data_IF_319385068798
#
_entry.id   IF_319385068798
#
_cell.length_a   1.000
_cell.length_b   1.000
_cell.length_c   1.000
_cell.angle_alpha   90.00
_cell.angle_beta   90.00
_cell.angle_gamma   90.00
#
_symmetry.space_group_name_H-M   'P 1'
#
loop_
_entity.id
_entity.type
_entity.pdbx_description
1 polymer ?
#
# COMPACT_ATOMS: atom_id res chain seq x y z
N UNK A 1 19.33 -4.71 -9.96
CA UNK A 1 18.12 -5.67 -9.29
C UNK A 1 18.20 -6.32 -8.33
N UNK A 2 17.51 -5.62 -7.13
CA UNK A 2 17.59 -6.27 -5.62
C UNK A 2 17.04 -7.56 -5.39
N UNK A 3 17.58 -8.22 -4.66
CA UNK A 3 17.29 -9.40 -4.39
C UNK A 3 15.48 -9.08 -3.87
N UNK A 4 14.03 -9.77 -4.50
CA UNK A 4 13.02 -9.89 -4.07
C UNK A 4 12.67 -10.05 -2.85
N UNK A 5 13.08 -9.76 -2.27
CA UNK A 5 13.13 -9.65 -0.42
C UNK A 5 12.45 -8.64 -0.12
N UNK A 6 11.04 -9.31 0.64
CA UNK A 6 9.88 -8.60 1.45
C UNK A 6 10.20 -8.90 2.73
N UNK A 7 11.41 -9.54 3.30
CA UNK A 7 10.85 -9.99 4.55
C UNK A 7 12.73 -9.92 5.01
N UNK A 8 13.05 -9.19 6.15
CA UNK A 8 11.96 -9.23 7.19
C UNK A 8 10.97 -7.49 6.29
N UNK A 9 9.76 -7.47 6.80
CA UNK A 9 9.49 -5.97 6.19
C UNK A 9 9.91 -4.90 7.12
N UNK A 10 11.01 -4.20 6.06
CA UNK A 10 11.05 -2.51 6.74
C UNK A 10 9.41 -1.68 6.90
N UNK A 11 8.80 -1.99 6.28
CA UNK A 11 7.31 -1.19 6.66
C UNK A 11 6.48 -2.11 5.96
N UNK A 12 5.47 -2.94 6.61
CA UNK A 12 4.05 -3.86 6.09
C UNK A 12 2.91 -3.30 5.24
N UNK A 13 3.05 -4.39 4.43
CA UNK A 13 1.95 -3.54 3.53
C UNK A 13 0.92 -3.01 4.27
N UNK A 14 -0.02 -4.33 5.12
CA UNK A 14 -0.83 -3.65 6.13
C UNK A 14 -1.13 -2.13 6.70
N UNK A 15 0.23 -1.25 7.30
CA UNK A 15 0.43 -0.37 7.44
C UNK A 15 0.45 0.32 6.46
N UNK A 16 1.15 0.13 5.14
CA UNK A 16 0.74 1.18 3.94
C UNK A 16 -0.62 1.80 3.65
N UNK A 17 -1.51 0.52 3.61
CA UNK A 17 -2.79 0.84 3.56
C UNK A 17 -3.50 1.52 4.62
N UNK A 18 -3.18 1.30 5.95
CA UNK A 18 -4.00 2.12 6.91
C UNK A 18 -3.32 3.57 6.62
N UNK A 19 -2.32 4.12 6.37
CA UNK A 19 -1.57 5.36 6.60
C UNK A 19 -2.18 5.75 4.68
N UNK A 20 -2.62 5.16 3.93
CA UNK A 20 -2.65 5.78 2.92
C UNK A 20 -4.53 6.08 3.16
N UNK A 21 -5.03 5.27 4.10
CA UNK A 21 -6.41 5.88 4.36
C UNK A 21 -6.75 6.56 4.70
N UNK A 22 -5.70 7.36 5.95
CA UNK A 22 -5.05 8.12 6.49
C UNK A 22 -4.96 9.65 6.20
N UNK A 23 -4.52 9.35 4.75
CA UNK A 23 -4.33 10.61 3.89
C UNK A 23 -5.49 10.58 3.29
N UNK A 24 -5.96 9.63 2.61
CA UNK A 24 -7.35 10.06 1.79
C UNK A 24 -8.50 10.87 2.72
N UNK A 25 -8.62 10.21 4.11
CA UNK A 25 -9.46 10.90 5.09
C UNK A 25 -9.14 12.55 5.63
N UNK A 26 -8.25 12.35 5.27
CA UNK A 26 -7.37 14.19 5.47
C UNK A 26 -7.65 15.14 4.41
N UNK A 27 -7.23 14.46 2.72
CA UNK A 27 -8.11 15.13 1.93
C UNK A 27 -8.84 15.60 1.69
N UNK A 28 -9.63 14.82 2.11
CA UNK A 28 -11.57 14.74 1.99
C UNK A 28 -11.98 15.88 2.86
N UNK A 29 -11.49 16.22 3.87
CA UNK A 29 -11.57 17.48 4.68
C UNK A 29 -11.32 18.61 4.68
N UNK A 30 -10.45 18.37 2.97
CA UNK A 30 -10.07 20.11 2.79
C UNK A 30 -10.37 19.54 1.09
N UNK A 31 -11.33 19.08 0.26
CA UNK A 31 -11.61 19.37 -0.96
C UNK A 31 -10.61 18.53 -2.17
N UNK A 32 -9.02 18.30 -1.53
CA UNK A 32 -7.99 17.84 -2.31
C UNK A 32 -8.09 16.28 -3.08
N UNK A 33 -7.64 16.24 -3.73
CA UNK A 33 -7.73 14.80 -4.53
C UNK A 33 -6.45 14.90 -4.58
N UNK A 34 -6.17 13.12 -4.62
CA UNK A 34 -4.79 12.62 -4.18
C UNK A 34 -5.10 10.89 -4.94
N UNK A 35 -5.04 11.08 -6.38
CA UNK A 35 -5.29 9.89 -7.72
C UNK A 35 -4.17 9.13 -7.56
N UNK A 36 -3.34 9.36 -6.93
CA UNK A 36 -1.87 8.37 -6.47
C UNK A 36 -2.59 7.92 -5.08
N UNK A 37 -2.64 7.93 -4.09
CA UNK A 37 -3.00 7.70 -3.25
C UNK A 37 -4.41 6.69 -3.58
N UNK A 38 -5.56 6.87 -4.32
CA UNK A 38 -6.18 6.11 -4.66
C UNK A 38 -5.76 4.70 -5.10
N UNK A 39 -4.91 5.37 -6.28
CA UNK A 39 -3.88 4.08 -6.70
C UNK A 39 -3.36 3.12 -5.82
N UNK A 40 -2.45 3.38 -4.95
CA UNK A 40 -1.80 2.87 -3.73
C UNK A 40 -2.97 2.28 -3.25
N UNK A 41 -3.74 2.78 -2.83
CA UNK A 41 -4.79 1.94 -1.98
C UNK A 41 -5.35 0.84 -2.93
N UNK A 42 -5.37 1.03 -3.57
CA UNK A 42 -6.23 -0.16 -4.38
C UNK A 42 -5.33 -1.02 -4.44
N UNK A 43 -4.08 -1.45 -4.98
CA UNK A 43 -2.89 -2.31 -4.34
C UNK A 43 -2.52 -2.36 -3.62
N UNK A 44 -2.48 -1.92 -2.53
CA UNK A 44 -2.29 -2.02 -1.08
C UNK A 44 -3.67 -3.20 -0.67
N UNK A 45 -5.17 -2.98 -0.54
CA UNK A 45 -6.25 -4.02 -0.33
C UNK A 45 -6.20 -4.91 -1.75
N UNK A 46 -5.53 -4.90 -2.57
CA UNK A 46 -5.18 -6.24 -3.36
C UNK A 46 -4.18 -7.03 -2.85
N UNK A 47 -3.25 -6.80 -2.50
CA UNK A 47 -1.99 -7.40 -1.84
C UNK A 47 -2.07 -7.65 -0.30
N UNK A 48 -2.96 -7.38 0.71
CA UNK A 48 -3.61 -7.64 2.12
C UNK A 48 -4.80 -8.77 1.96
N UNK A 49 -5.63 -8.44 0.82
CA UNK A 49 -6.43 -10.03 0.16
C UNK A 49 -5.28 -11.21 -0.48
N UNK A 50 -4.52 -10.76 -0.62
CA UNK A 50 -3.58 -12.22 -1.47
C UNK A 50 -2.81 -12.16 -0.53
N UNK A 51 -2.73 -12.16 0.92
CA UNK A 51 -2.04 -12.64 2.54
C UNK A 51 -0.72 -11.89 2.29
N UNK A 52 -0.55 -10.85 1.78
CA UNK A 52 1.03 -9.81 1.49
C UNK A 52 0.84 -8.86 2.44
N UNK A 53 -0.07 -8.84 3.37
CA UNK A 53 -0.14 -7.94 4.79
C UNK A 53 1.14 -7.45 5.52
N UNK A 54 1.73 -8.87 5.47
CA UNK A 54 3.12 -8.77 6.57
C UNK A 54 4.40 -8.52 5.98
N UNK A 55 4.70 -8.66 4.09
CA UNK A 55 5.43 -8.29 3.89
C UNK A 55 5.59 -7.12 3.66
N UNK A 56 6.90 -6.24 3.69
CA UNK A 56 7.49 -5.28 2.77
C UNK A 56 6.02 -4.74 2.11
N UNK A 57 5.52 -3.42 2.14
CA UNK A 57 4.82 -2.54 0.80
C UNK A 57 5.82 -2.82 -0.30
N UNK A 58 7.13 -2.82 -0.45
CA UNK A 58 7.52 -3.16 -1.76
C UNK A 58 7.01 -4.82 -2.44
N UNK A 59 6.37 -5.12 -1.92
CA UNK A 59 5.74 -6.71 -2.33
C UNK A 59 4.43 -6.29 -2.85
N UNK A 60 4.24 -5.25 -3.46
CA UNK A 60 3.26 -4.42 -3.67
C UNK A 60 3.31 -4.59 -5.51
N UNK A 61 4.73 -4.94 -6.04
CA UNK A 61 5.18 -5.94 -7.55
C UNK A 61 4.64 -6.69 -7.70
N UNK A 62 3.95 -7.73 -6.92
CA UNK A 62 3.50 -8.63 -6.79
C UNK A 62 2.03 -9.01 -7.43
N UNK A 63 1.45 -7.65 -6.95
CA UNK A 63 0.09 -7.51 -7.39
C UNK A 63 -0.22 -6.56 -8.55
N UNK A 64 1.09 -6.28 -9.50
CA UNK A 64 1.57 -5.90 -10.48
C UNK A 64 1.18 -6.53 -11.51
N UNK A 65 0.23 -6.55 -12.57
CA UNK A 65 0.55 -7.13 -14.12
C UNK A 65 1.37 -6.70 -14.97
#
# INVERSE_FOLDING_TARGET
>A
MSEQKFEPAGFKMSLGLKDTNLALAAAEQVAAKLPLAELAKSHFESGVEQGFGDLDWAALIKCLK
#
